data_IF_844035859497
#
_entry.id   IF_844035859497
#
_cell.length_a   1.000
_cell.length_b   1.000
_cell.length_c   1.000
_cell.angle_alpha   90.00
_cell.angle_beta   90.00
_cell.angle_gamma   90.00
#
_symmetry.space_group_name_H-M   'P 1'
#
loop_
_entity.id
_entity.type
_entity.pdbx_description
1 polymer ?
#
# COMPACT_ATOMS: atom_id res chain seq x y z
N UNK A 1 20.58 5.26 66.86
CA UNK A 1 19.46 5.63 66.60
C UNK A 1 18.87 6.77 65.71
N UNK A 2 18.88 6.77 64.09
CA UNK A 2 17.81 7.04 63.57
C UNK A 2 18.12 6.92 62.08
N UNK A 3 17.20 5.45 61.51
CA UNK A 3 17.10 5.77 60.25
C UNK A 3 16.47 6.28 59.14
N UNK A 4 17.34 7.07 58.75
CA UNK A 4 16.71 7.75 57.55
C UNK A 4 15.86 7.10 56.14
N UNK A 5 14.79 7.53 56.23
CA UNK A 5 13.79 6.45 54.87
C UNK A 5 13.93 7.63 53.94
N UNK A 6 14.36 7.38 52.57
CA UNK A 6 14.23 7.76 51.43
C UNK A 6 12.61 7.53 50.75
N UNK A 7 12.25 8.46 50.80
CA UNK A 7 10.49 8.46 50.65
C UNK A 7 10.67 8.81 49.30
N UNK A 8 10.09 7.79 47.82
CA UNK A 8 10.30 8.25 46.68
C UNK A 8 8.82 9.07 46.25
N UNK A 9 8.99 10.68 45.99
CA UNK A 9 7.96 11.06 45.42
C UNK A 9 7.98 10.53 44.08
N UNK A 10 6.85 10.02 43.75
CA UNK A 10 6.01 9.97 41.87
C UNK A 10 5.68 11.19 41.82
N UNK A 11 5.86 11.60 41.01
CA UNK A 11 5.13 13.15 39.81
C UNK A 11 4.49 12.24 39.03
N UNK A 12 2.83 12.78 39.49
CA UNK A 12 1.79 12.36 38.76
C UNK A 12 1.76 12.91 37.61
N UNK A 13 1.62 12.32 36.43
CA UNK A 13 1.04 13.10 35.17
C UNK A 13 -0.35 13.17 35.27
N UNK A 14 -0.80 14.58 35.05
CA UNK A 14 -2.12 15.42 34.80
C UNK A 14 -1.76 14.94 33.61
N UNK A 15 -2.79 13.94 33.43
CA UNK A 15 -3.62 13.83 32.57
C UNK A 15 -4.79 14.98 32.48
N UNK A 16 -4.37 16.01 31.06
CA UNK A 16 -5.04 16.58 30.40
C UNK A 16 -6.40 16.17 29.41
N UNK A 17 -7.46 16.03 30.45
CA UNK A 17 -8.73 15.75 30.06
C UNK A 17 -9.44 16.63 29.44
N UNK A 18 -9.29 16.95 27.85
CA UNK A 18 -9.96 17.56 26.68
C UNK A 18 -11.52 17.24 26.80
N UNK A 19 -12.45 17.93 27.78
CA UNK A 19 -13.60 17.91 27.93
C UNK A 19 -13.81 19.22 27.53
N UNK A 20 -14.98 19.73 26.42
CA UNK A 20 -15.61 20.64 26.08
C UNK A 20 -15.37 21.34 25.08
N UNK A 21 -15.88 20.97 23.92
CA UNK A 21 -17.23 21.54 23.00
C UNK A 21 -17.49 20.61 22.33
N UNK A 22 -18.62 19.73 22.09
CA UNK A 22 -19.30 18.97 21.30
C UNK A 22 -20.53 20.07 21.19
N UNK A 23 -19.71 20.82 20.05
CA UNK A 23 -21.13 21.82 19.08
C UNK A 23 -21.58 20.52 18.57
N UNK A 24 -22.84 20.82 18.44
CA UNK A 24 -23.86 19.59 18.17
C UNK A 24 -23.59 19.24 16.47
N UNK A 25 -22.38 18.38 16.27
CA UNK A 25 -22.35 18.19 14.88
C UNK A 25 -22.93 17.73 14.04
N UNK A 26 -23.82 17.95 13.04
CA UNK A 26 -24.91 17.48 12.07
C UNK A 26 -24.25 16.21 11.52
N UNK A 27 -25.54 15.25 10.91
CA UNK A 27 -24.83 14.19 10.63
C UNK A 27 -23.32 13.98 10.45
N UNK A 28 -22.73 13.14 10.78
CA UNK A 28 -21.25 13.09 10.22
C UNK A 28 -21.36 11.88 8.78
N UNK A 29 -22.11 11.20 8.76
CA UNK A 29 -22.03 10.48 7.73
C UNK A 29 -23.32 10.44 6.54
N UNK A 30 -22.67 11.74 5.94
CA UNK A 30 -23.59 11.86 4.45
C UNK A 30 -23.18 12.09 3.78
N UNK A 31 -23.44 11.20 2.08
CA UNK A 31 -22.68 11.08 1.29
C UNK A 31 -23.53 11.76 -0.16
N UNK A 32 -23.36 13.00 0.03
CA UNK A 32 -23.61 13.94 -1.03
C UNK A 32 -23.41 13.49 -2.44
N UNK A 33 -21.88 12.85 -2.11
CA UNK A 33 -21.29 12.29 -3.74
C UNK A 33 -21.50 11.66 -4.30
N UNK A 34 -22.58 10.54 -3.66
CA UNK A 34 -22.94 9.34 -4.12
C UNK A 34 -21.65 8.45 -4.39
N UNK A 35 -20.49 8.71 -3.84
CA UNK A 35 -19.09 7.79 -3.87
C UNK A 35 -18.54 8.17 -4.81
N UNK A 36 -18.23 9.14 -4.61
CA UNK A 36 -18.15 10.06 -5.87
C UNK A 36 -16.56 10.70 -5.41
N UNK A 37 -15.66 10.37 -4.67
CA UNK A 37 -14.81 10.84 -3.75
C UNK A 37 -13.14 10.45 -4.23
N UNK A 38 -13.30 8.87 -4.75
CA UNK A 38 -11.70 9.00 -5.81
C UNK A 38 -11.93 9.34 -7.62
N UNK A 39 -10.99 9.25 -7.20
CA UNK A 39 -10.52 9.29 -9.09
C UNK A 39 -10.98 7.86 -9.58
N UNK A 40 -11.73 7.76 -11.06
CA UNK A 40 -11.82 6.52 -11.51
C UNK A 40 -10.35 5.85 -11.70
N UNK A 41 -9.69 5.14 -11.25
CA UNK A 41 -8.88 4.47 -11.47
C UNK A 41 -8.64 3.71 -12.59
N UNK A 42 -7.81 3.96 -13.71
CA UNK A 42 -7.84 3.12 -15.35
C UNK A 42 -6.26 1.98 -15.26
N UNK A 43 -6.35 1.37 -15.99
CA UNK A 43 -5.43 0.54 -16.32
C UNK A 43 -4.47 1.08 -16.54
N UNK A 44 -4.41 2.27 -17.63
CA UNK A 44 -3.34 3.60 -17.53
C UNK A 44 -2.71 4.01 -16.47
N UNK A 45 -3.29 3.90 -15.20
CA UNK A 45 -2.58 4.50 -14.05
C UNK A 45 -1.56 3.74 -14.02
N UNK A 46 -1.53 2.61 -14.15
CA UNK A 46 -0.72 1.28 -13.16
C UNK A 46 -0.15 0.63 -14.65
N UNK A 47 0.08 1.09 -16.29
CA UNK A 47 0.12 0.33 -16.74
C UNK A 47 2.14 0.21 -16.94
N UNK A 48 2.28 -0.96 -17.61
CA UNK A 48 3.99 -1.16 -16.77
C UNK A 48 4.41 -1.65 -15.70
N UNK A 49 3.08 -1.65 -14.18
CA UNK A 49 3.59 -2.79 -13.56
C UNK A 49 3.45 -4.20 -13.74
N UNK A 50 3.75 -5.02 -13.19
CA UNK A 50 3.60 -6.33 -13.34
C UNK A 50 3.07 -6.84 -12.40
N UNK A 51 2.15 -7.89 -12.40
CA UNK A 51 1.03 -8.47 -11.58
C UNK A 51 2.11 -9.17 -10.16
N UNK A 52 1.80 -8.50 -8.82
CA UNK A 52 2.51 -9.52 -8.11
C UNK A 52 2.36 -11.06 -8.28
N UNK A 53 3.53 -11.83 -7.95
CA UNK A 53 3.45 -13.61 -8.35
C UNK A 53 3.14 -13.89 -6.33
N UNK A 54 2.76 -15.12 -6.37
CA UNK A 54 2.27 -15.61 -5.62
C UNK A 54 4.05 -15.91 -4.44
N UNK A 55 4.09 -15.57 -3.16
CA UNK A 55 4.93 -15.60 -2.21
C UNK A 55 5.42 -16.68 -2.63
N UNK A 56 5.09 -17.73 -2.96
CA UNK A 56 6.06 -19.11 -2.67
C UNK A 56 7.14 -18.97 -4.24
N UNK A 57 6.78 -17.99 -5.37
CA UNK A 57 7.60 -17.64 -5.89
C UNK A 57 9.12 -17.13 -5.87
N UNK A 58 8.73 -16.26 -4.31
CA UNK A 58 10.01 -15.38 -3.97
C UNK A 58 10.70 -16.46 -2.50
N UNK A 59 10.17 -17.55 -2.48
CA UNK A 59 10.36 -18.38 -1.54
C UNK A 59 12.01 -18.77 -1.81
N UNK A 60 13.23 -18.37 -0.16
CA UNK A 60 13.83 -18.12 -0.35
C UNK A 60 14.93 -17.47 -1.01
N UNK A 61 13.98 -16.20 -1.60
CA UNK A 61 15.06 -14.67 -1.92
C UNK A 61 15.12 -13.68 -0.19
N UNK A 62 15.53 -12.88 -0.79
CA UNK A 62 15.75 -11.29 0.48
C UNK A 62 13.67 -11.48 0.51
N UNK A 63 13.21 -11.08 -0.29
CA UNK A 63 11.83 -10.71 -0.19
C UNK A 63 10.73 -11.49 0.42
N UNK A 64 11.08 -13.07 0.94
CA UNK A 64 10.45 -14.22 0.98
C UNK A 64 10.21 -13.58 2.90
N UNK A 65 8.93 -13.44 2.96
CA UNK A 65 8.07 -13.07 4.10
C UNK A 65 8.34 -14.77 5.44
N UNK A 66 8.76 -14.49 6.50
CA UNK A 66 9.13 -15.78 7.30
C UNK A 66 7.76 -15.86 8.19
N UNK A 67 6.96 -14.87 8.00
CA UNK A 67 5.56 -14.95 9.39
C UNK A 67 5.29 -16.15 9.51
N UNK A 68 5.08 -16.41 10.97
CA UNK A 68 4.62 -18.27 10.94
C UNK A 68 3.38 -18.87 11.08
N UNK A 69 2.63 -17.80 10.18
CA UNK A 69 1.21 -18.29 9.63
C UNK A 69 1.36 -19.82 8.82
N UNK A 70 0.21 -20.80 9.34
CA UNK A 70 -0.15 -21.62 8.58
C UNK A 70 -0.44 -21.45 6.73
N UNK A 71 0.33 -22.58 6.08
CA UNK A 71 0.22 -22.01 4.39
C UNK A 71 -1.17 -22.48 4.67
N UNK A 72 -2.00 -23.04 5.08
CA UNK A 72 -3.48 -23.35 4.92
C UNK A 72 -4.39 -22.44 6.24
N UNK A 73 -3.82 -21.56 6.56
CA UNK A 73 -5.24 -20.91 7.51
C UNK A 73 -6.09 -20.37 7.03
N UNK A 74 -7.26 -20.74 7.01
CA UNK A 74 -8.65 -20.10 7.29
C UNK A 74 -8.75 -18.96 7.17
N UNK A 75 -8.17 -18.56 8.29
CA UNK A 75 -8.26 -17.03 8.35
C UNK A 75 -6.80 -16.61 9.05
N UNK A 76 -6.90 -15.10 9.24
CA UNK A 76 -5.82 -14.10 8.95
C UNK A 76 -5.99 -12.70 9.16
N UNK A 77 -6.25 -12.06 10.48
CA UNK A 77 -6.07 -10.67 10.66
C UNK A 77 -4.65 -10.07 10.84
N UNK A 78 -4.31 -9.16 10.32
CA UNK A 78 -2.82 -8.72 9.82
C UNK A 78 -2.75 -7.71 11.28
N UNK A 79 -1.62 -7.67 11.96
CA UNK A 79 -0.94 -7.33 13.15
C UNK A 79 -0.45 -5.41 12.79
N UNK A 80 -0.10 -5.02 13.52
CA UNK A 80 0.78 -3.28 13.43
C UNK A 80 0.42 -2.64 12.29
N UNK A 81 -0.94 -2.71 12.42
CA UNK A 81 -1.71 -2.00 11.42
C UNK A 81 -1.83 -0.29 11.88
N UNK A 82 -1.61 0.70 11.21
CA UNK A 82 -1.93 2.25 11.43
C UNK A 82 -3.38 2.43 12.07
N UNK A 83 -3.47 3.43 12.50
CA UNK A 83 -4.64 4.19 13.10
C UNK A 83 -5.72 4.11 12.31
N UNK A 84 -6.96 3.92 12.65
CA UNK A 84 -8.14 4.33 11.46
C UNK A 84 -8.12 5.83 11.35
N UNK A 85 -7.55 6.18 9.83
CA UNK A 85 -7.72 7.29 9.60
C UNK A 85 -9.22 7.50 9.29
N UNK A 86 -9.74 9.35 8.92
CA UNK A 86 -11.05 10.17 9.16
C UNK A 86 -10.16 10.64 8.04
N UNK A 87 -11.01 10.52 6.83
CA UNK A 87 -11.00 11.24 5.37
C UNK A 87 -11.92 12.62 5.08
N UNK A 88 -13.05 12.70 6.20
CA UNK A 88 -14.25 13.31 5.67
C UNK A 88 -14.72 13.95 6.76
N UNK A 89 -15.28 15.73 6.88
CA UNK A 89 -15.59 16.15 7.13
C UNK A 89 -17.27 16.06 7.82
N UNK A 90 -17.91 16.62 8.89
CA UNK A 90 -19.08 16.25 9.16
C UNK A 90 -19.95 16.82 7.34
N UNK A 91 -21.28 15.74 7.68
CA UNK A 91 -21.50 15.89 6.61
C UNK A 91 -20.96 15.28 5.32
N UNK A 92 -19.85 15.47 4.83
CA UNK A 92 -19.37 15.04 3.94
C UNK A 92 -18.11 13.62 4.14
N UNK A 93 -18.78 12.42 4.62
CA UNK A 93 -17.99 11.41 4.83
C UNK A 93 -16.52 11.49 3.35
N UNK A 94 -16.85 11.25 2.78
CA UNK A 94 -15.73 11.02 1.84
C UNK A 94 -15.28 12.24 1.00
N UNK A 95 -15.80 13.59 1.24
CA UNK A 95 -15.13 14.87 0.51
C UNK A 95 -13.60 14.87 1.63
N UNK A 96 -12.34 15.35 1.16
CA UNK A 96 -12.55 16.11 -0.32
C UNK A 96 -11.77 15.28 -1.16
N UNK A 97 -11.87 13.81 -1.43
CA UNK A 97 -11.70 12.72 -2.16
C UNK A 97 -10.09 12.29 -2.10
N UNK A 98 -9.70 12.37 -0.27
CA UNK A 98 -8.19 12.10 0.11
C UNK A 98 -8.40 10.10 0.12
N UNK A 99 -9.20 9.15 -0.57
CA UNK A 99 -8.97 8.18 -0.53
C UNK A 99 -7.92 7.28 -0.37
N UNK A 100 -7.55 7.71 -1.97
CA UNK A 100 -6.11 6.72 -2.48
C UNK A 100 -5.14 7.62 -1.26
N UNK A 101 -4.86 8.33 -0.94
CA UNK A 101 -4.01 9.04 -0.32
C UNK A 101 -3.79 8.75 0.88
N UNK A 102 -4.90 8.09 1.78
CA UNK A 102 -5.50 7.12 2.76
C UNK A 102 -5.26 5.91 2.59
N UNK A 103 -5.64 5.07 1.31
CA UNK A 103 -5.18 3.63 1.88
C UNK A 103 -4.10 3.49 0.83
N UNK A 104 -3.20 4.00 0.11
CA UNK A 104 -2.26 3.62 -1.07
C UNK A 104 -0.75 4.41 0.06
N UNK A 105 -1.38 5.53 -0.19
CA UNK A 105 -0.27 6.50 0.85
C UNK A 105 -0.24 6.42 2.59
N UNK A 106 -1.12 6.43 3.20
CA UNK A 106 -1.13 6.09 4.65
C UNK A 106 -0.97 4.99 5.21
N UNK A 107 -2.20 4.27 4.90
CA UNK A 107 -2.30 2.86 5.15
C UNK A 107 -1.57 1.52 5.01
N UNK A 108 -1.19 1.56 3.91
CA UNK A 108 -0.18 0.76 2.94
C UNK A 108 1.18 0.91 3.17
N UNK A 109 1.44 2.02 3.35
CA UNK A 109 2.79 2.61 3.47
C UNK A 109 3.47 2.83 5.01
N UNK A 110 2.19 3.03 5.31
CA UNK A 110 2.94 3.49 7.24
C UNK A 110 2.91 1.71 7.57
N UNK A 111 1.77 0.90 7.11
CA UNK A 111 2.37 -0.67 7.20
C UNK A 111 3.11 -1.09 7.12
N UNK A 112 3.53 -1.01 5.49
CA UNK A 112 5.17 -1.51 4.91
C UNK A 112 5.73 -0.94 5.70
N UNK A 113 6.23 0.11 5.50
CA UNK A 113 7.49 0.63 6.11
C UNK A 113 7.97 0.44 7.23
N UNK A 114 6.95 -0.10 8.34
CA UNK A 114 7.08 -0.46 9.61
C UNK A 114 7.27 -1.88 9.81
N UNK A 115 7.85 -2.43 8.63
CA UNK A 115 8.01 -3.65 8.52
C UNK A 115 9.70 -3.71 7.96
N UNK A 116 10.20 -5.09 8.09
CA UNK A 116 11.63 -5.20 7.62
C UNK A 116 11.32 -6.63 6.39
N UNK A 117 12.06 -6.58 5.39
CA UNK A 117 12.04 -7.60 4.39
C UNK A 117 11.09 -8.58 4.96
N UNK A 118 12.08 -9.45 5.86
CA UNK A 118 11.56 -11.14 6.38
C UNK A 118 10.25 -10.60 7.10
N UNK A 119 9.43 -9.46 7.09
CA UNK A 119 8.00 -9.15 7.80
C UNK A 119 7.69 -8.90 9.38
N UNK A 120 9.04 -9.21 9.85
CA UNK A 120 9.04 -8.55 11.20
C UNK A 120 8.80 -7.16 11.64
N UNK A 121 8.35 -6.67 12.82
CA UNK A 121 7.96 -5.15 12.68
C UNK A 121 9.12 -4.65 12.74
N UNK A 122 9.82 -3.71 12.69
CA UNK A 122 10.27 -2.44 12.87
C UNK A 122 10.06 -1.45 14.02
N UNK A 123 8.73 -1.15 14.33
CA UNK A 123 8.15 -0.38 15.10
C UNK A 123 6.45 -0.37 14.85
N UNK A 124 5.99 0.80 15.85
CA UNK A 124 4.72 0.77 15.80
C UNK A 124 3.99 1.38 14.55
N UNK A 125 3.15 0.87 13.40
CA UNK A 125 2.58 1.44 12.66
C UNK A 125 1.67 2.43 13.15
N UNK A 126 0.92 2.14 14.89
CA UNK A 126 -0.19 2.92 14.86
C UNK A 126 0.56 4.57 15.32
N UNK A 127 2.08 4.54 16.02
CA UNK A 127 2.24 5.84 16.64
C UNK A 127 2.36 6.94 14.92
N UNK A 128 1.41 8.22 15.33
CA UNK A 128 1.71 9.35 14.39
C UNK A 128 3.21 9.33 13.40
N UNK A 129 4.23 9.35 14.40
CA UNK A 129 5.28 9.62 14.18
C UNK A 129 6.01 8.45 13.48
N UNK A 130 5.21 7.30 12.65
CA UNK A 130 5.46 6.52 11.96
C UNK A 130 4.72 6.08 10.64
N UNK A 131 3.40 7.03 10.58
CA UNK A 131 2.65 7.27 9.59
C UNK A 131 2.56 8.29 8.57
N UNK A 132 2.69 7.98 7.52
CA UNK A 132 3.38 9.25 5.98
C UNK A 132 1.76 9.93 6.52
N UNK A 133 1.69 11.55 5.93
CA UNK A 133 0.87 12.09 6.33
C UNK A 133 0.00 12.63 5.20
N UNK A 134 -1.19 11.91 5.00
CA UNK A 134 -2.21 11.41 4.00
C UNK A 134 -2.28 13.06 3.39
N UNK A 135 -2.41 13.90 3.85
CA UNK A 135 -3.06 15.20 3.78
C UNK A 135 -1.95 15.91 2.42
N UNK A 136 -0.89 15.56 3.65
CA UNK A 136 0.95 16.14 2.55
C UNK A 136 0.59 15.14 1.57
N UNK A 137 0.38 13.97 1.54
CA UNK A 137 0.73 13.29 0.08
C UNK A 137 -0.39 13.74 -1.11
N UNK A 138 -1.83 13.96 -0.29
CA UNK A 138 -2.55 14.40 -1.12
C UNK A 138 -2.58 15.73 -2.13
N UNK A 139 -1.93 16.56 -1.22
CA UNK A 139 -1.69 17.59 -1.85
C UNK A 139 -0.42 17.88 -2.75
N UNK A 140 0.69 16.72 -2.59
CA UNK A 140 1.90 16.64 -3.11
C UNK A 140 1.51 15.94 -4.94
N UNK A 141 0.61 14.87 -5.37
CA UNK A 141 -0.13 14.59 -5.74
C UNK A 141 -0.89 15.47 -7.37
N UNK A 142 -1.78 16.40 -6.60
CA UNK A 142 -2.07 17.64 -6.89
C UNK A 142 -1.35 18.50 -7.46
N UNK A 143 0.12 18.75 -6.89
CA UNK A 143 0.82 19.66 -7.53
C UNK A 143 1.91 19.51 -8.14
N UNK A 144 1.99 17.95 -8.01
CA UNK A 144 3.00 18.12 -9.30
C UNK A 144 2.21 17.70 -11.00
N UNK A 145 1.68 17.17 -10.49
CA UNK A 145 0.57 16.73 -11.81
C UNK A 145 0.33 18.02 -12.28
N UNK A 146 0.91 18.88 -13.15
CA UNK A 146 0.94 20.20 -14.02
C UNK A 146 -0.28 20.09 -15.41
N UNK A 147 -1.03 19.38 -15.26
CA UNK A 147 -1.98 19.09 -16.39
C UNK A 147 -3.05 18.60 -15.89
N UNK A 148 -2.84 18.20 -14.81
CA UNK A 148 -4.27 16.95 -14.06
C UNK A 148 -5.33 18.76 -13.04
N UNK A 149 -6.19 18.88 -14.18
CA UNK A 149 -7.55 20.08 -13.18
C UNK A 149 -7.77 19.06 -12.01
N UNK A 150 -7.62 17.91 -11.48
CA UNK A 150 -7.77 17.66 -10.01
C UNK A 150 -7.14 18.46 -9.06
N UNK A 151 -7.99 19.26 -8.53
CA UNK A 151 -7.45 19.59 -7.43
C UNK A 151 -8.50 19.06 -6.32
N UNK A 152 -7.92 19.27 -5.42
CA UNK A 152 -8.94 19.55 -3.71
C UNK A 152 -10.41 20.43 -4.31
N UNK A 153 -11.64 19.42 -4.06
CA UNK A 153 -11.85 18.63 -3.47
C UNK A 153 -11.70 17.06 -4.69
N UNK A 154 -11.26 17.00 -5.43
CA UNK A 154 -11.27 15.95 -6.46
C UNK A 154 -10.44 14.70 -6.00
N UNK A 155 -10.99 13.65 -6.10
CA UNK A 155 -10.02 12.42 -6.21
C UNK A 155 -8.67 12.13 -6.61
N UNK A 156 -7.79 11.39 -6.54
CA UNK A 156 -6.52 11.16 -7.03
C UNK A 156 -6.49 9.67 -7.35
N UNK A 157 -5.02 9.86 -7.92
CA UNK A 157 -4.19 8.78 -9.05
C UNK A 157 -3.62 7.62 -7.77
N UNK A 158 -3.91 6.19 -7.15
CA UNK A 158 -2.88 5.51 -6.59
C UNK A 158 -1.53 5.13 -6.60
N UNK A 159 -1.23 5.22 -8.10
CA UNK A 159 0.44 4.77 -8.45
C UNK A 159 1.30 5.77 -7.70
N UNK A 160 0.97 7.30 -7.97
CA UNK A 160 1.72 7.92 -7.55
C UNK A 160 2.28 8.39 -6.16
N UNK A 161 1.51 7.80 -5.01
CA UNK A 161 1.81 7.74 -3.77
C UNK A 161 2.59 6.55 -3.90
N UNK A 162 2.33 5.77 -4.37
CA UNK A 162 3.12 4.65 -3.83
C UNK A 162 4.94 4.93 -4.71
N UNK A 163 4.81 5.56 -5.41
CA UNK A 163 6.27 6.30 -6.23
C UNK A 163 6.91 7.19 -5.47
N UNK A 164 6.07 7.77 -5.06
CA UNK A 164 6.28 9.35 -3.70
C UNK A 164 7.46 8.32 -2.78
N UNK A 165 6.72 7.51 -1.91
CA UNK A 165 6.75 6.52 -0.99
C UNK A 165 8.24 5.72 -1.25
N UNK A 166 8.45 5.09 -2.32
CA UNK A 166 9.88 4.51 -2.89
C UNK A 166 10.45 5.25 -3.06
N UNK A 167 10.30 6.64 -4.05
CA UNK A 167 11.38 7.36 -4.05
C UNK A 167 12.02 8.19 -2.90
N UNK A 168 11.05 8.99 -2.02
CA UNK A 168 11.62 9.59 -0.97
C UNK A 168 10.74 9.73 0.55
N UNK A 169 9.51 8.64 0.37
CA UNK A 169 9.06 8.87 1.82
C UNK A 169 7.53 10.06 1.74
N UNK A 170 7.36 9.92 2.72
CA UNK A 170 6.80 11.31 3.31
C UNK A 170 7.18 11.89 4.59
N UNK A 171 6.81 12.86 5.22
CA UNK A 171 6.32 13.63 6.28
C UNK A 171 5.34 12.67 7.17
N UNK A 172 5.46 12.95 8.29
CA UNK A 172 5.01 11.83 9.29
C UNK A 172 3.60 12.93 9.63
N UNK A 173 1.99 12.03 9.93
CA UNK A 173 1.09 12.30 10.61
C UNK A 173 1.25 13.56 11.67
N UNK A 174 2.60 13.36 12.36
CA UNK A 174 2.72 13.66 13.85
C UNK A 174 3.35 15.50 13.04
N UNK A 175 3.94 15.61 12.08
CA UNK A 175 4.67 16.70 11.03
C UNK A 175 3.60 17.68 10.94
N UNK A 176 2.60 16.71 10.31
CA UNK A 176 1.60 17.30 9.13
C UNK A 176 0.30 16.42 9.39
N UNK A 177 -0.35 16.79 10.36
CA UNK A 177 -1.31 16.18 10.70
C UNK A 177 -2.87 16.85 9.75
N UNK A 178 -3.37 15.68 9.80
CA UNK A 178 -4.96 15.32 8.99
C UNK A 178 -6.17 15.09 9.78
N UNK A 179 -6.94 16.27 10.43
CA UNK A 179 -7.75 16.02 11.30
C UNK A 179 -8.59 16.67 10.51
N UNK A 180 -10.01 16.17 10.01
CA UNK A 180 -10.99 16.93 8.62
C UNK A 180 -11.79 16.99 9.90
N UNK A 181 -11.79 16.37 10.91
CA UNK A 181 -12.94 17.13 12.03
C UNK A 181 -12.69 18.82 12.44
N UNK A 182 -11.62 19.39 12.23
CA UNK A 182 -11.42 20.31 12.88
C UNK A 182 -11.96 21.51 11.80
N UNK A 183 -12.23 21.14 10.73
CA UNK A 183 -13.18 22.09 9.43
C UNK A 183 -14.45 22.14 9.50
N UNK A 184 -15.27 22.79 9.25
CA UNK A 184 -16.47 23.34 9.28
C UNK A 184 -17.36 23.22 7.75
N UNK A 185 -16.56 22.79 6.83
CA UNK A 185 -16.51 22.94 5.39
C UNK A 185 -15.56 22.87 4.46
N UNK A 186 -15.79 21.45 3.34
CA UNK A 186 -14.90 20.97 2.82
C UNK A 186 -13.61 21.95 1.94
N UNK A 187 -14.68 23.34 1.51
CA UNK A 187 -13.76 24.85 1.13
C UNK A 187 -12.61 25.02 2.43
N UNK A 188 -12.48 24.79 3.09
CA UNK A 188 -12.16 25.20 4.51
C UNK A 188 -10.71 24.53 4.61
N UNK A 189 -10.91 22.94 4.28
CA UNK A 189 -10.64 21.63 4.51
C UNK A 189 -9.22 21.53 3.24
N UNK A 190 -10.05 22.50 2.20
CA UNK A 190 -8.89 22.32 0.98
C UNK A 190 -8.07 23.60 1.29
N UNK A 191 -8.52 24.29 1.40
CA UNK A 191 -7.35 25.65 2.02
C UNK A 191 -6.35 25.31 3.14
N UNK A 192 -6.48 24.21 3.54
CA UNK A 192 -5.67 23.80 4.63
C UNK A 192 -5.26 22.89 3.63
N UNK A 193 -5.49 21.98 3.30
CA UNK A 193 -4.40 21.26 2.51
C UNK A 193 -3.58 21.86 1.54
N UNK A 194 -4.31 22.94 0.36
CA UNK A 194 -3.51 23.65 -1.08
C UNK A 194 -2.33 24.77 0.16
N UNK A 195 -3.20 24.92 0.98
CA UNK A 195 -1.49 25.76 1.75
C UNK A 195 -0.45 24.97 2.31
N UNK A 196 0.32 23.24 2.21
CA UNK A 196 0.58 22.82 2.52
C UNK A 196 2.12 22.74 1.90
N UNK A 197 3.21 23.64 2.06
CA UNK A 197 4.43 23.07 1.53
C UNK A 197 4.78 21.60 1.49
N UNK A 198 4.77 21.30 -0.19
CA UNK A 198 5.11 20.34 -0.52
C UNK A 198 6.00 20.29 -1.04
N UNK A 199 7.25 21.35 -1.14
CA UNK A 199 8.82 21.10 -1.58
C UNK A 199 9.41 21.80 -0.11
N UNK A 200 9.19 21.49 0.66
CA UNK A 200 9.49 21.39 2.13
C UNK A 200 10.20 19.99 2.41
N UNK A 201 11.23 19.66 2.90
CA UNK A 201 12.01 18.62 3.09
C UNK A 201 11.96 18.60 4.90
N UNK A 202 11.51 17.44 5.11
CA UNK A 202 10.74 17.13 6.66
C UNK A 202 12.12 16.03 7.12
N UNK A 203 12.28 16.37 8.22
CA UNK A 203 13.27 15.51 8.70
C UNK A 203 12.56 14.02 8.94
N UNK A 204 13.41 12.94 8.70
CA UNK A 204 12.90 11.64 8.89
C UNK A 204 12.15 11.14 8.20
N UNK A 205 11.84 11.74 6.57
CA UNK A 205 10.81 11.10 5.73
C UNK A 205 11.40 9.68 4.51
N UNK A 206 12.97 9.66 4.82
CA UNK A 206 13.45 8.68 4.34
C UNK A 206 12.84 7.16 5.20
N UNK A 207 12.27 7.40 7.13
CA UNK A 207 12.22 6.46 7.43
C UNK A 207 10.90 5.99 6.83
N UNK A 208 10.28 6.71 6.32
CA UNK A 208 8.57 6.25 6.18
C UNK A 208 8.70 5.42 4.32
N UNK A 209 9.59 4.92 3.84
CA UNK A 209 9.76 4.69 2.63
C UNK A 209 9.42 3.05 2.79
N UNK A 210 8.68 2.53 1.02
CA UNK A 210 8.72 1.58 0.87
C UNK A 210 10.19 0.99 0.20
N UNK A 211 9.80 -0.31 -0.36
CA UNK A 211 10.83 -0.65 -0.84
C UNK A 211 10.41 -1.09 -2.80
N UNK A 212 9.28 -1.42 -2.62
CA UNK A 212 8.85 -1.41 -3.99
C UNK A 212 7.17 -1.70 -3.93
N UNK A 213 6.62 -1.88 -5.06
CA UNK A 213 5.11 -2.22 -4.93
C UNK A 213 4.79 -3.36 -6.28
N UNK A 214 3.59 -4.03 -5.88
CA UNK A 214 2.81 -4.41 -7.35
C UNK A 214 1.42 -4.36 -7.83
N UNK A 215 1.35 -4.79 -8.63
CA UNK A 215 -0.68 -4.17 -8.84
C UNK A 215 -1.13 -5.57 -9.39
N UNK A 216 -2.28 -5.25 -9.40
CA UNK A 216 -3.42 -6.40 -9.58
C UNK A 216 -4.16 -5.59 -10.65
N UNK A 217 -3.93 -5.15 -11.90
CA UNK A 217 -5.18 -4.58 -13.11
C UNK A 217 -6.21 -5.67 -13.33
N UNK A 218 -7.20 -4.92 -12.79
CA UNK A 218 -8.67 -5.67 -14.06
C UNK A 218 -9.36 -6.74 -13.07
N UNK A 219 -9.31 -6.70 -11.35
CA UNK A 219 -9.49 -7.92 -10.82
C UNK A 219 -11.10 -7.87 -10.80
N UNK A 220 -12.10 -7.02 -11.36
CA UNK A 220 -13.33 -6.95 -11.49
C UNK A 220 -14.13 -8.14 -11.89
N UNK A 221 -14.57 -9.50 -11.40
CA UNK A 221 -15.21 -10.46 -11.99
C UNK A 221 -13.90 -11.83 -11.81
N UNK A 222 -13.41 -11.43 -11.08
CA UNK A 222 -11.70 -12.41 -11.16
C UNK A 222 -11.91 -13.00 -9.86
N UNK A 223 -12.62 -13.38 -9.37
CA UNK A 223 -12.66 -14.22 -7.90
C UNK A 223 -12.40 -15.70 -8.14
N UNK A 224 -11.84 -16.63 -9.11
CA UNK A 224 -11.63 -17.47 -8.97
C UNK A 224 -9.56 -17.54 -9.31
N UNK A 225 -9.69 -16.41 -10.05
CA UNK A 225 -7.82 -16.15 -10.07
C UNK A 225 -7.16 -15.36 -9.09
N UNK A 226 -8.14 -14.11 -7.79
CA UNK A 226 -7.00 -13.89 -7.29
C UNK A 226 -7.38 -14.14 -6.04
N UNK A 227 -8.41 -14.84 -5.93
CA UNK A 227 -8.92 -15.12 -4.17
C UNK A 227 -7.79 -15.85 -3.43
N UNK A 228 -7.36 -17.12 -4.26
CA UNK A 228 -5.97 -17.73 -3.61
C UNK A 228 -4.92 -16.67 -3.53
N UNK A 229 -4.57 -16.13 -4.67
CA UNK A 229 -4.06 -15.33 -4.18
C UNK A 229 -3.47 -14.43 -3.18
N UNK A 230 -4.52 -13.85 -3.33
CA UNK A 230 -4.87 -12.77 -2.05
C UNK A 230 -4.96 -13.16 -0.66
N UNK A 231 -5.32 -14.28 -0.43
CA UNK A 231 -5.44 -15.45 0.80
C UNK A 231 -3.78 -15.48 0.91
N UNK A 232 -2.75 -16.04 -0.11
CA UNK A 232 -1.63 -16.03 0.24
C UNK A 232 -0.54 -14.91 0.19
N UNK A 233 -0.87 -14.06 -0.01
CA UNK A 233 -0.19 -12.46 0.06
C UNK A 233 -1.02 -12.46 1.98
N UNK A 234 -2.03 -12.43 2.21
CA UNK A 234 -2.42 -11.73 3.24
C UNK A 234 -1.44 -12.92 4.49
N UNK A 235 -1.97 -14.02 4.26
CA UNK A 235 -0.53 -15.14 4.98
C UNK A 235 0.84 -15.03 5.52
N UNK A 236 1.67 -14.28 4.18
CA UNK A 236 2.53 -13.95 4.09
C UNK A 236 2.82 -12.86 4.96
N UNK A 237 1.90 -11.45 5.04
CA UNK A 237 1.96 -10.29 5.93
C UNK A 237 1.54 -8.92 5.01
N UNK A 238 1.46 -9.47 3.69
CA UNK A 238 1.24 -8.04 2.81
C UNK A 238 -0.67 -7.44 2.90
N UNK A 239 -0.98 -6.53 3.24
CA UNK A 239 -1.89 -5.41 3.25
C UNK A 239 -2.09 -5.27 1.78
N UNK A 240 -3.00 -5.09 1.11
CA UNK A 240 -3.29 -4.75 -0.23
C UNK A 240 -4.83 -3.46 0.11
N UNK A 241 -4.01 -2.77 -0.57
CA UNK A 241 -4.67 -1.63 -1.27
C UNK A 241 -5.62 -2.29 -2.10
N UNK A 242 -6.74 -1.26 -2.52
CA UNK A 242 -7.91 -1.19 -3.61
C UNK A 242 -8.14 -0.41 -3.76
N UNK A 243 -8.91 -0.22 -5.42
CA UNK A 243 -9.59 0.63 -5.08
C UNK A 243 -10.86 0.34 -6.38
N UNK A 244 -12.04 0.63 -6.14
CA UNK A 244 -13.13 0.25 -7.10
C UNK A 244 -14.70 1.00 -7.07
N UNK A 245 -15.65 0.64 -7.12
CA UNK A 245 -17.20 0.79 -7.00
C UNK A 245 -17.58 0.99 -5.59
N UNK A 246 -18.32 2.32 -5.40
CA UNK A 246 -19.01 2.51 -3.74
C UNK A 246 -19.91 1.51 -4.02
N UNK A 247 -20.34 0.82 -2.98
CA UNK A 247 -21.58 0.16 -2.63
C UNK A 247 -22.75 0.90 -2.48
N UNK A 248 -24.00 0.98 -2.83
CA UNK A 248 -24.83 1.51 -1.90
C UNK A 248 -25.29 1.40 -0.74
N UNK A 249 -25.74 2.53 0.40
CA UNK A 249 -25.55 1.95 1.66
C UNK A 249 -24.32 1.84 2.47
N UNK A 250 -22.92 2.01 1.66
CA UNK A 250 -21.46 1.88 2.35
C UNK A 250 -21.78 3.19 3.06
N UNK A 251 -21.78 4.04 3.07
CA UNK A 251 -21.56 5.36 2.94
C UNK A 251 -22.42 5.78 4.78
N UNK A 252 -22.77 4.87 5.38
CA UNK A 252 -23.84 5.42 6.36
C UNK A 252 -23.08 5.25 7.58
N UNK A 253 -23.05 5.53 8.84
CA UNK A 253 -22.84 5.23 10.32
C UNK A 253 -22.54 3.95 10.50
N UNK A 254 -23.51 3.12 10.18
CA UNK A 254 -23.82 1.60 10.12
C UNK A 254 -24.10 0.60 9.20
N UNK A 255 -23.07 0.44 8.17
CA UNK A 255 -23.73 -0.32 6.85
C UNK A 255 -24.46 -1.73 7.15
N UNK A 256 -25.65 -2.26 6.24
CA UNK A 256 -26.22 -3.31 6.69
C UNK A 256 -25.17 -4.61 6.41
N UNK A 257 -25.58 -5.50 7.63
CA UNK A 257 -24.77 -6.53 7.31
C UNK A 257 -25.53 -7.42 7.46
N UNK A 258 -25.49 -8.46 6.48
CA UNK A 258 -25.82 -10.01 6.39
C UNK A 258 -24.97 -11.47 7.02
N UNK A 259 -25.46 -11.63 8.11
CA UNK A 259 -24.07 -12.43 8.81
C UNK A 259 -23.68 -11.86 9.11
N UNK A 260 -22.94 -11.15 9.62
CA UNK A 260 -21.81 -10.01 10.22
C UNK A 260 -21.09 -9.38 8.73
N UNK A 261 -20.87 -9.93 7.54
CA UNK A 261 -20.69 -9.37 6.39
C UNK A 261 -21.75 -8.07 5.31
N UNK A 262 -20.82 -7.38 4.97
CA UNK A 262 -21.59 -6.86 4.13
C UNK A 262 -21.53 -7.09 2.61
N UNK A 263 -22.74 -7.36 2.33
CA UNK A 263 -22.90 -8.13 0.62
C UNK A 263 -23.25 -7.22 0.00
N UNK A 264 -23.56 -6.01 -0.34
CA UNK A 264 -23.50 -4.67 -1.14
C UNK A 264 -25.01 -5.10 -1.80
N UNK A 265 -25.96 -5.64 -1.38
CA UNK A 265 -27.16 -5.98 -1.87
C UNK A 265 -28.03 -5.07 -2.83
N UNK A 266 -27.96 -3.79 -2.28
CA UNK A 266 -28.29 -2.58 -3.52
C UNK A 266 -27.58 -2.37 -4.57
N UNK A 267 -26.44 -3.11 -4.97
CA UNK A 267 -25.52 -2.59 -5.70
C UNK A 267 -24.97 -1.78 -5.62
N UNK A 268 -23.94 -0.63 -6.95
CA UNK A 268 -23.30 0.36 -7.04
C UNK A 268 -23.18 1.17 -7.41
N UNK A 269 -23.03 2.27 -7.05
CA UNK A 269 -23.37 3.53 -6.99
C UNK A 269 -21.85 3.85 -8.80
N UNK A 270 -22.39 4.41 -9.79
CA UNK A 270 -21.79 4.55 -11.18
C UNK A 270 -21.85 5.96 -11.36
N UNK A 271 -20.65 6.66 -12.16
CA UNK A 271 -19.48 6.32 -11.60
C UNK A 271 -19.04 6.57 -10.00
N UNK A 272 -18.09 5.88 -9.83
CA UNK A 272 -18.07 6.28 -8.23
C UNK A 272 -16.45 5.54 -8.06
N UNK A 273 -16.03 5.84 -6.64
CA UNK A 273 -14.17 5.44 -6.69
C UNK A 273 -14.41 5.64 -5.13
N UNK A 274 -13.44 4.52 -4.82
CA UNK A 274 -12.91 4.63 -3.35
C UNK A 274 -12.23 3.93 -2.95
N UNK A 275 -11.01 4.23 -2.04
CA UNK A 275 -9.61 3.60 -1.87
C UNK A 275 -9.93 3.07 -0.71
N UNK A 276 -9.66 1.69 -0.22
CA UNK A 276 -9.27 1.20 1.05
C UNK A 276 -7.75 0.04 1.19
N UNK A 277 -8.36 -0.58 2.39
CA UNK A 277 -7.05 -1.39 2.69
C UNK A 277 -7.86 -2.99 3.09
N UNK A 278 -7.21 -3.86 2.65
CA UNK A 278 -7.76 -5.45 2.82
C UNK A 278 -6.49 -5.89 4.29
N UNK A 279 -6.82 -5.84 5.25
CA UNK A 279 -5.91 -6.47 6.42
C UNK A 279 -6.34 -7.84 7.25
N UNK A 280 -7.12 -8.69 6.12
CA UNK A 280 -6.87 -9.87 6.98
C UNK A 280 -8.40 -10.80 5.94
N UNK A 281 -8.71 -12.16 6.19
CA UNK A 281 -9.69 -13.00 5.72
C UNK A 281 -10.23 -14.03 6.43
N UNK A 282 -11.11 -14.00 6.46
CA UNK A 282 -11.96 -15.51 7.43
C UNK A 282 -13.01 -16.55 6.47
N UNK A 283 -12.21 -17.34 5.91
CA UNK A 283 -13.31 -18.52 4.99
C UNK A 283 -14.81 -19.12 5.94
N UNK A 284 -14.68 -18.70 6.79
CA UNK A 284 -15.95 -19.12 8.01
C UNK A 284 -16.86 -17.52 8.40
N UNK A 285 -16.25 -16.58 7.96
CA UNK A 285 -17.16 -14.96 7.92
C UNK A 285 -18.60 -15.09 7.14
N UNK A 286 -19.45 -14.77 7.03
CA UNK A 286 -20.54 -15.03 6.09
C UNK A 286 -20.67 -16.28 5.50
N UNK A 287 -21.50 -16.29 4.35
CA UNK A 287 -21.60 -17.59 3.67
C UNK A 287 -20.60 -18.37 2.72
N UNK A 288 -19.95 -17.59 1.82
CA UNK A 288 -18.75 -17.45 1.75
C UNK A 288 -17.11 -17.01 1.47
N UNK A 289 -17.06 -17.10 3.17
CA UNK A 289 -15.98 -16.44 3.34
C UNK A 289 -15.97 -14.56 3.16
N UNK A 290 -15.13 -13.91 4.11
CA UNK A 290 -14.78 -12.37 3.69
C UNK A 290 -13.39 -11.85 4.11
N UNK A 291 -13.63 -10.63 3.38
CA UNK A 291 -11.93 -9.91 3.37
C UNK A 291 -12.80 -9.30 5.06
N UNK A 292 -11.51 -8.61 5.73
CA UNK A 292 -11.44 -7.57 6.78
C UNK A 292 -10.99 -6.45 5.95
N UNK A 293 -11.45 -5.48 5.84
CA UNK A 293 -11.11 -4.16 5.18
C UNK A 293 -11.28 -3.14 6.05
N UNK A 294 -10.16 -2.38 5.93
CA UNK A 294 -9.92 -1.17 6.67
C UNK A 294 -10.36 -0.04 5.72
N UNK A 295 -10.99 1.33 6.59
CA UNK A 295 -11.80 1.96 5.61
C UNK A 295 -11.10 3.50 6.18
N UNK A 296 -11.66 4.55 5.84
CA UNK A 296 -11.25 5.83 6.02
C UNK A 296 -12.15 6.76 6.67
N UNK A 297 -13.27 5.90 7.23
CA UNK A 297 -14.44 7.13 7.53
C UNK A 297 -14.24 7.14 9.10
N UNK A 298 -13.10 7.33 9.79
CA UNK A 298 -13.09 7.16 11.32
C UNK A 298 -13.36 5.69 12.32
N UNK A 299 -13.31 6.03 13.32
CA UNK A 299 -13.74 4.61 14.15
C UNK A 299 -15.01 5.00 14.41
N UNK A 300 -15.59 5.42 14.46
CA UNK A 300 -17.72 5.85 14.43
C UNK A 300 -17.63 5.29 13.71
N UNK A 301 -17.38 5.04 12.02
CA UNK A 301 -18.01 4.30 10.98
C UNK A 301 -18.13 3.14 11.48
N UNK A 302 -19.14 1.90 11.50
CA UNK A 302 -19.44 0.80 11.80
C UNK A 302 -19.21 0.44 12.92
N UNK A 303 -19.52 1.63 14.03
CA UNK A 303 -18.92 1.28 15.17
C UNK A 303 -19.67 0.02 15.84
N UNK A 304 -18.60 -0.87 17.14
CA UNK A 304 -19.26 -1.71 17.92
C UNK A 304 -18.36 -2.29 18.56
N UNK A 305 -18.86 -3.20 19.39
CA UNK A 305 -17.69 -3.61 20.38
C UNK A 305 -15.90 -3.72 20.18
N UNK A 306 -14.87 -3.33 20.86
CA UNK A 306 -13.62 -3.09 20.48
C UNK A 306 -12.91 -4.63 20.35
N UNK A 307 -13.82 -5.91 20.69
CA UNK A 307 -13.67 -7.46 20.58
C UNK A 307 -13.73 -7.71 19.02
N UNK A 308 -14.73 -6.76 17.77
CA UNK A 308 -15.18 -7.52 16.46
C UNK A 308 -14.03 -6.73 16.05
N UNK A 309 -13.13 -7.33 15.47
CA UNK A 309 -12.49 -7.45 14.51
C UNK A 309 -12.87 -6.47 13.35
N UNK A 310 -14.29 -6.66 13.18
CA UNK A 310 -14.89 -5.90 11.57
C UNK A 310 -15.65 -4.53 12.22
N UNK A 311 -15.33 -4.41 12.82
CA UNK A 311 -16.35 -3.22 13.17
C UNK A 311 -14.91 -2.02 13.80
N UNK A 312 -15.22 -0.41 14.20
CA UNK A 312 -14.72 0.71 14.72
C UNK A 312 -13.52 0.96 13.22
N UNK A 313 -14.40 1.50 12.13
CA UNK A 313 -13.68 1.81 11.15
C UNK A 313 -13.18 0.55 9.81
N UNK A 314 -13.48 -0.28 10.28
CA UNK A 314 -13.53 -1.80 9.51
C UNK A 314 -14.73 -2.31 9.53
N UNK A 315 -14.63 -3.49 8.35
CA UNK A 315 -16.07 -4.26 8.10
C UNK A 315 -15.21 -5.45 7.66
N UNK A 316 -16.43 -6.54 7.55
CA UNK A 316 -16.08 -8.18 6.83
C UNK A 316 -16.80 -7.49 5.78
N UNK A 317 -16.01 -8.00 4.27
CA UNK A 317 -16.31 -7.85 2.89
C UNK A 317 -16.78 -9.26 2.26
N UNK A 318 -17.91 -9.67 1.76
CA UNK A 318 -17.94 -11.06 1.35
C UNK A 318 -17.27 -11.02 -0.03
N UNK A 319 -16.64 -12.05 -0.03
CA UNK A 319 -15.85 -12.33 -1.37
C UNK A 319 -16.17 -12.30 -2.98
N UNK A 320 -17.56 -12.29 -2.79
CA UNK A 320 -18.19 -12.12 -4.21
C UNK A 320 -18.59 -10.78 -4.19
N UNK A 321 -18.85 -10.19 -3.36
CA UNK A 321 -19.41 -8.68 -3.26
C UNK A 321 -18.20 -7.94 -3.69
N UNK A 322 -17.04 -8.29 -3.12
CA UNK A 322 -15.79 -7.54 -3.63
C UNK A 322 -15.51 -8.04 -4.93
N UNK A 323 -15.38 -9.10 -5.11
CA UNK A 323 -15.18 -9.08 -6.64
C UNK A 323 -16.02 -8.19 -7.81
N UNK A 324 -17.18 -8.35 -7.21
CA UNK A 324 -18.27 -7.65 -8.42
C UNK A 324 -17.93 -6.54 -8.45
N UNK A 325 -16.85 -5.35 -7.88
CA UNK A 325 -16.65 -4.11 -7.80
C UNK A 325 -16.03 -3.60 -7.91
N UNK A 326 -14.12 -4.41 -7.38
CA UNK A 326 -13.43 -3.87 -7.17
C UNK A 326 -12.40 -3.98 -8.61
N UNK A 327 -11.53 -2.82 -9.33
CA UNK A 327 -11.03 -3.16 -10.23
C UNK A 327 -9.26 -2.77 -10.13
N UNK A 328 -8.99 -2.66 -9.35
CA UNK A 328 -7.65 -2.77 -9.00
C UNK A 328 -7.25 -2.85 -7.57
N UNK A 329 -5.88 -3.41 -6.88
CA UNK A 329 -5.60 -3.88 -5.98
C UNK A 329 -3.82 -3.30 -6.16
N UNK A 330 -3.36 -3.19 -4.94
CA UNK A 330 -1.46 -3.52 -4.96
C UNK A 330 -1.17 -3.90 -3.29
N UNK A 331 0.17 -4.63 -3.78
CA UNK A 331 0.85 -4.69 -2.51
C UNK A 331 1.51 -4.07 -2.66
N UNK A 332 2.57 -3.54 -1.52
CA UNK A 332 3.66 -3.11 -1.48
C UNK A 332 5.16 -3.93 -0.72
N UNK A 333 5.87 -3.91 -1.06
CA UNK A 333 7.22 -4.49 -0.25
C UNK A 333 8.22 -3.46 0.73
N UNK A 334 8.76 -4.10 1.73
CA UNK A 334 9.73 -2.91 2.70
C UNK A 334 10.82 -2.70 1.98
N UNK A 335 10.86 -1.16 2.79
CA UNK A 335 12.65 -0.92 2.12
C UNK A 335 13.52 -1.63 2.83
N UNK A 336 14.86 -1.76 2.28
CA UNK A 336 16.14 -2.79 3.24
C UNK A 336 16.29 -1.66 4.05
N UNK A 337 16.90 -1.93 5.37
CA UNK A 337 16.92 -1.49 5.95
C UNK A 337 18.56 -0.55 5.99
N UNK A 338 18.74 0.86 6.21
CA UNK A 338 19.80 1.05 6.03
C UNK A 338 21.16 0.17 5.59
N UNK A 339 20.78 -0.63 7.40
CA UNK A 339 22.36 -1.31 7.32
C UNK A 339 22.53 -2.74 6.31
N UNK A 340 21.30 -2.91 5.62
CA UNK A 340 21.51 -3.48 4.71
C UNK A 340 22.19 -3.64 3.21
N UNK A 341 23.27 -3.13 3.38
CA UNK A 341 24.32 -2.81 2.12
C UNK A 341 24.34 -3.78 1.06
N UNK A 342 23.91 -4.29 -0.01
CA UNK A 342 23.99 -4.97 -0.53
C UNK A 342 24.36 -6.63 -0.16
N UNK A 343 23.54 -7.34 -0.48
CA UNK A 343 23.47 -8.96 0.00
C UNK A 343 25.57 -9.30 -0.36
N UNK A 344 26.25 -10.22 0.18
CA UNK A 344 27.33 -10.56 -0.15
C UNK A 344 27.43 -11.29 -1.37
N UNK A 345 26.26 -11.94 -1.77
CA UNK A 345 25.84 -12.53 -2.65
C UNK A 345 25.22 -12.03 -3.63
N UNK A 346 25.01 -10.88 -4.13
CA UNK A 346 24.27 -9.79 -5.02
C UNK A 346 25.53 -10.00 -6.30
N UNK A 347 24.78 -9.90 -7.38
CA UNK A 347 25.59 -9.66 -8.64
C UNK A 347 25.29 -7.81 -8.93
N UNK A 348 26.17 -7.05 -9.10
CA UNK A 348 26.60 -5.67 -9.21
C UNK A 348 26.30 -6.23 -11.15
N UNK A 349 25.17 -4.82 -11.32
CA UNK A 349 25.24 -4.60 -12.26
C UNK A 349 26.42 -3.02 -13.12
N UNK A 350 26.99 -3.69 -14.04
CA UNK A 350 27.64 -2.12 -14.77
C UNK A 350 26.60 -1.13 -15.17
N UNK A 351 26.94 -0.03 -14.63
CA UNK A 351 25.54 1.07 -15.47
C UNK A 351 26.64 1.56 -16.83
N UNK A 352 25.83 2.16 -17.81
CA UNK A 352 26.38 3.09 -18.59
C UNK A 352 26.83 4.63 -18.51
N UNK A 353 26.23 5.08 -17.04
CA UNK A 353 26.66 6.20 -16.37
C UNK A 353 27.43 5.82 -15.19
N UNK A 354 28.27 6.81 -14.32
CA UNK A 354 29.25 6.68 -13.88
C UNK A 354 28.37 7.39 -12.52
N UNK A 355 27.58 8.37 -12.76
CA UNK A 355 26.32 9.24 -11.64
C UNK A 355 25.56 8.56 -11.45
N UNK A 356 25.09 6.88 -11.95
CA UNK A 356 23.88 6.43 -11.65
C UNK A 356 23.91 5.65 -10.25
N UNK A 357 23.14 5.01 -9.82
CA UNK A 357 23.18 4.63 -8.16
C UNK A 357 23.18 3.11 -9.25
N UNK A 358 23.68 2.46 -7.55
CA UNK A 358 24.29 1.04 -7.51
C UNK A 358 23.41 0.24 -7.88
N UNK A 359 23.21 -0.83 -8.45
CA UNK A 359 22.34 -1.87 -8.83
C UNK A 359 23.06 -3.19 -8.92
N UNK A 360 22.40 -3.75 -8.25
CA UNK A 360 22.62 -5.33 -8.16
C UNK A 360 21.06 -6.42 -8.10
N UNK A 361 21.41 -7.47 -8.78
CA UNK A 361 20.39 -8.49 -8.23
C UNK A 361 20.89 -9.55 -7.49
N UNK A 362 20.03 -9.25 -6.53
CA UNK A 362 20.25 -10.08 -4.98
C UNK A 362 19.91 -11.57 -5.63
N UNK A 363 18.90 -11.96 -6.42
CA UNK A 363 18.56 -13.26 -6.16
C UNK A 363 18.40 -13.39 -7.58
N UNK A 364 18.62 -14.18 -8.17
CA UNK A 364 17.69 -15.10 -9.74
C UNK A 364 17.07 -16.42 -9.70
N UNK A 365 15.80 -16.69 -9.55
CA UNK A 365 15.40 -17.65 -9.39
C UNK A 365 14.15 -17.95 -10.71
N UNK A 366 14.08 -19.42 -10.65
CA UNK A 366 12.64 -20.30 -11.97
C UNK A 366 11.75 -20.20 -10.67
N UNK A 367 10.51 -20.06 -11.39
CA UNK A 367 9.37 -20.91 -10.82
C UNK A 367 8.50 -21.06 -11.63
N UNK A 368 7.49 -22.43 -11.64
CA UNK A 368 6.92 -22.50 -12.35
C UNK A 368 5.44 -22.59 -11.85
N UNK A 369 4.35 -22.06 -12.41
CA UNK A 369 2.35 -22.03 -11.62
C UNK A 369 1.98 -22.25 -12.47
N UNK A 370 0.53 -22.71 -12.48
CA UNK A 370 -0.54 -22.90 -13.70
C UNK A 370 -0.30 -22.87 -15.18
N UNK A 371 1.37 -23.36 -15.10
CA UNK A 371 1.34 -23.52 -16.52
C UNK A 371 2.48 -22.38 -17.23
N UNK A 372 2.09 -20.96 -16.16
CA UNK A 372 3.62 -20.35 -16.46
C UNK A 372 4.93 -20.51 -15.88
N UNK A 373 5.96 -20.23 -16.75
CA UNK A 373 7.15 -20.32 -16.28
C UNK A 373 7.62 -19.08 -16.06
N UNK A 374 8.36 -18.47 -14.98
CA UNK A 374 8.99 -17.30 -14.72
C UNK A 374 10.37 -17.42 -14.70
N UNK A 375 11.21 -16.87 -14.61
CA UNK A 375 12.39 -16.21 -14.18
C UNK A 375 12.82 -14.71 -13.88
N UNK A 376 12.59 -14.85 -12.27
CA UNK A 376 12.41 -14.20 -11.32
C UNK A 376 13.81 -13.29 -10.75
N UNK A 377 14.23 -11.91 -11.05
CA UNK A 377 15.37 -10.99 -10.39
C UNK A 377 14.90 -10.42 -9.65
N UNK A 378 14.99 -10.43 -8.11
CA UNK A 378 15.13 -9.55 -7.20
C UNK A 378 16.60 -8.56 -7.08
N UNK A 379 15.90 -7.81 -7.21
CA UNK A 379 17.23 -6.23 -7.14
C UNK A 379 16.85 -5.02 -6.05
N UNK A 380 18.35 -4.97 -5.80
CA UNK A 380 18.69 -3.76 -5.00
C UNK A 380 19.38 -2.54 -5.42
N UNK A 381 18.62 -1.29 -5.64
CA UNK A 381 19.72 -0.42 -5.91
C UNK A 381 19.50 1.07 -4.71
N UNK A 382 20.63 1.28 -4.82
CA UNK A 382 20.96 2.24 -3.18
C UNK A 382 20.49 3.58 -3.67
N UNK A 383 19.68 3.85 -4.73
CA UNK A 383 18.55 4.92 -4.68
C UNK A 383 17.43 4.40 -5.38
N UNK A 384 16.55 5.25 -5.37
CA UNK A 384 15.09 5.20 -6.34
C UNK A 384 15.32 5.04 -7.59
N UNK A 385 14.88 3.73 -8.17
CA UNK A 385 15.39 3.73 -9.86
C UNK A 385 13.47 3.72 -9.96
N UNK A 386 13.00 3.95 -11.54
CA UNK A 386 12.20 4.05 -12.24
C UNK A 386 11.96 2.60 -13.12
N UNK A 387 12.85 1.67 -13.64
CA UNK A 387 12.88 0.40 -14.18
C UNK A 387 11.81 0.29 -15.61
N UNK A 388 12.16 0.82 -16.29
CA UNK A 388 11.58 1.02 -17.69
C UNK A 388 11.58 -0.71 -18.34
N UNK A 389 12.49 -1.07 -18.37
CA UNK A 389 12.77 -2.38 -19.16
C UNK A 389 13.51 -3.07 -18.68
N UNK A 390 13.34 -4.38 -18.90
CA UNK A 390 14.07 -5.53 -18.83
C UNK A 390 14.54 -6.29 -20.22
N UNK A 391 15.45 -6.82 -20.35
CA UNK A 391 15.94 -7.77 -21.45
C UNK A 391 16.58 -8.48 -21.09
N UNK A 392 16.60 -9.79 -21.42
CA UNK A 392 17.14 -11.08 -20.53
C UNK A 392 17.46 -11.82 -21.75
N UNK A 393 18.83 -12.07 -22.03
CA UNK A 393 19.53 -13.55 -22.48
C UNK A 393 19.67 -14.53 -22.22
N UNK A 394 19.08 -15.85 -22.42
CA UNK A 394 19.16 -16.94 -21.88
C UNK A 394 20.66 -17.82 -22.24
N UNK A 395 20.63 -18.90 -21.70
CA UNK A 395 22.07 -19.80 -22.09
C UNK A 395 22.30 -20.58 -23.70
N UNK A 396 21.27 -20.43 -24.54
CA UNK A 396 20.72 -21.08 -25.46
C UNK A 396 20.66 -19.53 -26.27
N UNK A 397 21.21 -18.17 -26.19
CA UNK A 397 20.89 -17.23 -26.89
C UNK A 397 19.51 -16.35 -27.08
N UNK A 398 18.35 -17.42 -26.50
CA UNK A 398 16.98 -16.45 -26.72
C UNK A 398 16.74 -16.09 -25.98
N UNK A 399 16.07 -14.52 -25.98
CA UNK A 399 16.23 -13.26 -25.65
C UNK A 399 14.14 -13.14 -25.22
N UNK A 400 14.60 -12.74 -24.27
CA UNK A 400 12.94 -12.34 -23.46
C UNK A 400 13.25 -10.69 -23.25
N UNK A 401 12.08 -10.43 -23.10
CA UNK A 401 11.47 -8.64 -22.74
C UNK A 401 10.98 -8.98 -22.06
N UNK A 402 10.47 -7.80 -21.30
CA UNK A 402 9.31 -6.74 -20.52
C UNK A 402 9.50 -5.67 -20.20
N UNK A 403 8.31 -4.70 -20.82
CA UNK A 403 8.04 -3.33 -20.68
C UNK A 403 7.70 -2.93 -19.29
N UNK A 404 8.18 -2.35 -18.72
CA UNK A 404 8.30 -1.75 -17.25
C UNK A 404 7.79 -0.04 -17.05
N UNK A 405 7.18 -0.08 -16.34
CA UNK A 405 7.60 1.21 -15.33
C UNK A 405 7.24 1.30 -13.74
N UNK A 406 8.15 0.59 -13.43
CA UNK A 406 7.98 0.04 -11.74
C UNK A 406 9.51 1.13 -11.03
N UNK A 407 8.67 1.93 -10.28
CA UNK A 407 9.38 2.74 -8.75
C UNK A 407 10.28 1.23 -7.82
N UNK A 408 11.70 1.31 -7.87
CA UNK A 408 11.99 0.65 -6.73
C UNK A 408 13.20 1.06 -6.11
N UNK A 409 13.79 0.28 -4.94
CA UNK A 409 14.69 0.47 -4.22
C UNK A 409 14.78 -1.03 -3.74
N UNK A 410 14.31 -1.64 -3.43
CA UNK A 410 14.06 -3.16 -3.12
C UNK A 410 12.63 -3.87 -4.02
N UNK A 411 12.95 -4.75 -4.62
CA UNK A 411 11.79 -5.43 -4.84
C UNK A 411 12.16 -6.54 -6.17
N UNK A 412 11.20 -6.74 -7.16
CA UNK A 412 11.65 -8.11 -8.14
C UNK A 412 10.70 -7.41 -9.54
N UNK A 413 11.93 -8.44 -10.66
CA UNK A 413 10.93 -7.98 -11.85
C UNK A 413 11.33 -9.38 -12.65
N UNK A 414 10.47 -9.77 -13.62
CA UNK A 414 10.05 -10.81 -14.55
C UNK A 414 10.11 -11.52 -15.66
N UNK A 415 10.65 -12.21 -16.66
CA UNK A 415 10.04 -12.32 -17.74
C UNK A 415 9.52 -13.99 -17.63
N UNK A 416 8.08 -13.82 -18.56
CA UNK A 416 7.20 -15.14 -18.41
C UNK A 416 7.87 -15.72 -20.05
N UNK A 417 7.16 -16.93 -19.89
CA UNK A 417 7.02 -17.97 -20.70
C UNK A 417 6.15 -19.51 -20.58
N UNK A 418 5.21 -19.80 -21.55
CA UNK A 418 4.29 -20.89 -21.08
C UNK A 418 4.74 -22.06 -21.97
N UNK A 419 5.87 -22.55 -23.17
CA UNK A 419 6.07 -23.70 -23.55
C UNK A 419 7.10 -24.57 -22.35
N UNK A 420 8.20 -24.11 -22.07
CA UNK A 420 8.87 -24.53 -21.25
C UNK A 420 9.29 -24.14 -19.72
N UNK A 421 10.03 -24.94 -18.84
CA UNK A 421 10.87 -24.21 -17.67
C UNK A 421 12.01 -23.42 -18.24
N UNK A 422 12.49 -22.19 -17.54
CA UNK A 422 13.81 -22.15 -18.12
C UNK A 422 14.55 -22.98 -17.33
N UNK A 423 15.70 -22.82 -18.30
CA UNK A 423 17.05 -23.73 -18.69
C UNK A 423 18.27 -22.87 -16.81
N UNK A 424 18.77 -23.92 -16.44
CA UNK A 424 19.64 -23.22 -15.24
C UNK A 424 20.96 -23.29 -15.82
N UNK A 425 21.90 -21.72 -15.36
CA UNK A 425 22.71 -21.61 -16.03
C UNK A 425 22.94 -20.29 -16.15
N UNK A 426 23.82 -19.51 -16.67
CA UNK A 426 24.44 -17.54 -17.02
C UNK A 426 23.25 -17.15 -17.55
N UNK A 427 22.33 -16.18 -17.08
CA UNK A 427 21.73 -14.92 -17.99
C UNK A 427 22.54 -13.89 -18.27
N UNK A 428 22.50 -13.66 -19.28
CA UNK A 428 22.85 -12.10 -19.12
C UNK A 428 21.46 -11.06 -19.25
N UNK A 429 21.45 -10.10 -18.60
CA UNK A 429 20.26 -9.06 -17.97
C UNK A 429 20.80 -7.54 -17.97
N UNK A 430 19.95 -7.20 -19.14
CA UNK A 430 19.66 -5.87 -19.39
C UNK A 430 18.65 -4.80 -18.78
N UNK A 431 18.52 -3.68 -18.20
CA UNK A 431 17.59 -2.61 -17.07
C UNK A 431 17.83 -1.64 -18.14
N UNK A 432 17.05 -1.63 -18.62
CA UNK A 432 17.10 0.19 -18.58
C UNK A 432 16.09 0.97 -17.58
N UNK A 433 16.81 1.99 -17.09
CA UNK A 433 16.01 2.70 -15.98
C UNK A 433 15.98 3.79 -15.91
N UNK A 434 14.88 5.04 -15.20
CA UNK A 434 14.80 6.34 -15.31
C UNK A 434 15.64 6.79 -13.40
N UNK A 435 16.69 7.17 -13.64
CA UNK A 435 17.19 7.72 -12.24
C UNK A 435 16.13 9.15 -11.52
N UNK A 436 16.03 9.19 -9.94
CA UNK A 436 15.21 10.13 -9.18
C UNK A 436 15.40 11.32 -10.32
N UNK A 437 16.42 11.31 -10.53
CA UNK A 437 16.33 13.15 -11.28
C UNK A 437 15.37 12.63 -12.91
N UNK A 438 15.61 12.08 -13.13
CA UNK A 438 14.27 11.58 -14.75
C UNK A 438 15.63 11.31 -15.58
N UNK A 439 16.86 10.83 -15.36
CA UNK A 439 18.07 10.61 -15.99
C UNK A 439 17.83 9.28 -16.25
N UNK A 440 17.91 8.47 -18.24
CA UNK A 440 17.96 7.64 -18.49
C UNK A 440 19.12 6.63 -18.19
N UNK A 441 19.52 5.68 -17.74
CA UNK A 441 20.75 4.66 -16.85
C UNK A 441 20.44 3.10 -18.22
N UNK A 442 20.89 3.21 -18.38
CA UNK A 442 21.35 1.19 -18.79
C UNK A 442 22.12 0.66 -17.61
N UNK A 443 21.81 -0.36 -17.19
CA UNK A 443 22.57 -1.40 -16.68
C UNK A 443 22.58 -2.72 -17.17
N UNK A 444 23.91 -3.48 -17.45
CA UNK A 444 24.33 -5.00 -17.64
C UNK A 444 25.19 -5.72 -17.13
N UNK A 445 24.77 -7.18 -16.98
CA UNK A 445 25.37 -7.71 -16.35
C UNK A 445 24.85 -9.50 -16.61
N UNK A 446 25.46 -10.26 -15.57
CA UNK A 446 24.91 -11.83 -15.91
C UNK A 446 25.21 -12.43 -14.68
N UNK A 447 23.86 -13.23 -14.65
CA UNK A 447 23.68 -13.42 -13.22
C UNK A 447 23.29 -15.09 -13.49
N UNK A 448 23.52 -16.17 -12.27
CA UNK A 448 23.49 -17.41 -12.63
C UNK A 448 22.37 -17.82 -12.18
N UNK A 449 21.21 -18.42 -12.58
CA UNK A 449 19.71 -19.05 -12.42
C UNK A 449 20.02 -20.70 -12.61
#
# INVERSE_FOLDING_TARGET
>A
MNRGSFLIAASGALAASSSAAALARGPRFTDPELGRWGAEIGTRDVSGVLPPLSPRALAGTVLATTLGVAPDAAAVILTNLPSISTQGIAGHVGSPGSCEAQSFGYCLGAYTAARNVDGSVKWSAADPANQPSAAWLYQWEHHITERDARVCPKGSGAKPYLDRLVADGAPSTAQVPYDPGDYASVRAECRYINGLDVARIWPGEARLMIGSYKVFPKILNQKSTYLPQFKDLLRCGHAIAFTGLVAKQYAVPAPPLTSGVFVAPSGFNKPSGHGQVIVGFDDAHGSAGAFLVQNSFGTEWNAGPASDPGRNGRIWWDYDAFFASQNYAAIAFPAPPPSLRFPPRATPLQSDDSGAPQFTITDAVRHGAGGAQHLIFVTHASDALTITALRVRGPAGRIFSAKLNESMRLGYQYVRRSDQPFAPGTYGVTYTARTRSGRTVTYRGSVRV
#
